data_IF_590706837932
#
_entry.id   IF_590706837932
#
_cell.length_a   1.000
_cell.length_b   1.000
_cell.length_c   1.000
_cell.angle_alpha   90.00
_cell.angle_beta   90.00
_cell.angle_gamma   90.00
#
_symmetry.space_group_name_H-M   'P 1'
#
loop_
_entity.id
_entity.type
_entity.pdbx_description
1 polymer ?
#
# COMPACT_ATOMS: atom_id res chain seq x y z
N UNK A 1 23.92 6.06 -20.19
CA UNK A 1 22.12 5.72 -19.76
C UNK A 1 21.52 6.89 -19.07
N UNK A 2 20.41 7.81 -19.24
CA UNK A 2 19.78 8.48 -18.41
C UNK A 2 19.96 8.24 -17.29
N UNK A 3 20.63 8.44 -16.49
CA UNK A 3 20.27 8.07 -14.43
C UNK A 3 18.97 8.54 -14.09
N UNK A 4 17.85 7.72 -14.59
CA UNK A 4 16.81 7.84 -13.93
C UNK A 4 16.39 7.92 -12.35
N UNK A 5 15.90 9.52 -12.18
CA UNK A 5 16.26 9.79 -10.75
C UNK A 5 14.59 9.12 -10.26
N UNK A 6 14.79 8.80 -9.11
CA UNK A 6 13.86 8.08 -8.43
C UNK A 6 13.14 8.77 -7.93
N UNK A 7 11.28 8.25 -8.32
CA UNK A 7 10.22 9.65 -7.68
C UNK A 7 10.43 10.23 -6.61
N UNK A 8 10.43 11.16 -6.10
CA UNK A 8 9.74 11.64 -5.05
C UNK A 8 8.32 11.79 -4.69
N UNK A 9 7.42 11.07 -3.39
CA UNK A 9 6.09 10.87 -3.48
C UNK A 9 5.97 11.44 -1.85
N UNK A 10 4.64 11.99 -1.64
CA UNK A 10 4.23 12.67 -0.30
C UNK A 10 4.21 11.13 0.85
N UNK A 11 5.03 10.83 1.70
CA UNK A 11 5.08 9.34 2.47
C UNK A 11 3.15 9.10 3.00
N UNK A 12 2.55 8.06 2.78
CA UNK A 12 1.57 7.77 3.54
C UNK A 12 1.58 8.30 4.91
N UNK A 13 -0.07 9.14 5.35
CA UNK A 13 -0.28 9.33 7.06
C UNK A 13 0.01 8.57 7.71
N UNK A 14 0.85 7.88 8.62
CA UNK A 14 1.09 6.82 9.71
C UNK A 14 1.11 7.73 10.93
N UNK A 15 0.73 6.73 11.55
CA UNK A 15 1.06 7.15 13.34
C UNK A 15 2.50 6.41 13.59
N UNK A 16 2.99 6.76 14.90
CA UNK A 16 4.74 6.90 15.26
C UNK A 16 4.52 5.11 15.48
N UNK A 17 3.72 4.14 15.47
CA UNK A 17 3.87 2.79 15.66
C UNK A 17 3.72 2.04 14.62
N UNK A 18 3.29 2.56 13.62
CA UNK A 18 3.29 2.04 12.53
C UNK A 18 3.68 2.55 10.82
N UNK A 19 4.52 3.87 11.69
CA UNK A 19 5.34 4.15 10.74
C UNK A 19 6.68 3.95 9.75
N UNK A 20 7.70 2.93 10.72
CA UNK A 20 8.35 2.04 10.50
C UNK A 20 7.97 0.62 8.80
N UNK A 21 6.17 0.74 8.98
CA UNK A 21 5.99 -0.05 7.72
C UNK A 21 6.41 0.10 6.46
N UNK A 22 6.21 1.52 6.44
CA UNK A 22 6.34 1.99 5.25
C UNK A 22 7.90 2.38 4.65
N UNK A 23 8.11 1.61 3.39
CA UNK A 23 10.03 1.70 3.60
C UNK A 23 10.44 2.64 1.60
N UNK A 24 9.55 3.57 1.89
CA UNK A 24 9.74 4.15 0.83
C UNK A 24 8.95 4.16 -0.42
N UNK A 25 9.80 4.46 -1.97
CA UNK A 25 9.67 4.00 -2.81
C UNK A 25 10.19 3.41 -3.91
N UNK A 26 10.14 2.16 -3.92
CA UNK A 26 10.46 0.53 -4.23
C UNK A 26 10.33 0.11 -5.25
N UNK A 27 11.19 -0.56 -6.26
CA UNK A 27 10.74 -1.74 -7.09
C UNK A 27 10.22 -2.82 -6.54
N UNK A 28 9.65 -3.72 -7.12
CA UNK A 28 8.80 -4.61 -6.52
C UNK A 28 10.43 -5.78 -6.00
N UNK A 29 11.05 -5.72 -6.97
CA UNK A 29 12.56 -6.60 -6.45
C UNK A 29 13.05 -6.01 -5.04
N UNK A 30 13.09 -4.75 -5.19
CA UNK A 30 13.69 -4.19 -3.95
C UNK A 30 13.26 -4.33 -2.85
N UNK A 31 11.57 -4.17 -2.57
CA UNK A 31 10.98 -4.05 -1.71
C UNK A 31 10.52 -5.54 -1.17
N UNK A 32 10.64 -6.56 -1.99
CA UNK A 32 11.06 -8.44 -1.54
C UNK A 32 12.32 -8.17 -0.40
N UNK A 33 13.61 -7.28 -0.85
CA UNK A 33 14.31 -7.63 -0.20
C UNK A 33 14.02 -6.86 1.44
N UNK A 34 13.01 -6.18 1.57
CA UNK A 34 12.87 -5.93 3.08
C UNK A 34 12.08 -6.44 3.85
N UNK A 35 11.58 -7.59 3.48
CA UNK A 35 10.42 -8.73 4.23
C UNK A 35 11.02 -9.99 4.44
N UNK A 36 12.47 -9.50 5.30
CA UNK A 36 13.22 -10.97 5.56
C UNK A 36 13.51 -11.75 6.17
N UNK A 37 11.37 -11.85 7.35
CA UNK A 37 11.22 -13.06 7.95
C UNK A 37 9.50 -13.30 7.20
N UNK A 38 9.28 -14.49 7.67
CA UNK A 38 7.73 -15.36 7.24
C UNK A 38 7.14 -14.76 7.26
N UNK A 39 6.35 -14.08 7.14
CA UNK A 39 5.04 -13.89 7.32
C UNK A 39 4.73 -12.41 7.60
N UNK A 40 5.90 -11.73 7.21
CA UNK A 40 6.11 -9.90 6.82
C UNK A 40 5.86 -9.73 6.32
N UNK A 41 5.26 -8.11 6.41
CA UNK A 41 4.79 -7.31 5.57
C UNK A 41 5.54 -5.94 5.56
N UNK A 42 5.55 -4.81 4.85
CA UNK A 42 5.97 -3.78 4.27
C UNK A 42 4.71 -3.51 3.50
N UNK A 43 5.18 -1.68 3.78
CA UNK A 43 3.92 -0.83 2.80
C UNK A 43 5.05 -0.08 1.16
N UNK A 44 5.05 0.19 0.40
CA UNK A 44 5.75 0.83 -0.43
C UNK A 44 4.97 1.80 -1.27
N UNK A 45 5.58 2.64 -2.16
CA UNK A 45 5.24 2.98 -3.33
C UNK A 45 5.60 2.61 -4.36
N UNK A 46 5.40 1.60 -5.14
CA UNK A 46 5.56 0.84 -6.20
C UNK A 46 6.40 1.78 -7.56
N UNK A 47 7.22 1.60 -8.03
CA UNK A 47 8.08 2.39 -9.39
C UNK A 47 8.32 1.22 -10.02
N UNK A 48 8.15 1.41 -11.28
CA UNK A 48 8.93 0.67 -12.65
C UNK A 48 9.50 1.71 -12.98
N UNK A 49 11.12 1.22 -13.50
CA UNK A 49 11.50 2.25 -14.23
C UNK A 49 11.28 2.61 -15.49
N UNK A 50 10.16 1.20 -15.95
CA UNK A 50 9.77 1.88 -17.34
C UNK A 50 8.57 2.68 -16.85
N UNK A 51 8.26 2.90 -16.61
CA UNK A 51 6.68 4.04 -16.21
C UNK A 51 7.39 5.14 -16.77
N UNK A 52 6.96 5.76 -17.82
CA UNK A 52 6.79 7.13 -18.23
C UNK A 52 6.09 8.04 -16.82
N UNK A 53 7.05 8.65 -16.07
CA UNK A 53 6.51 9.69 -14.99
C UNK A 53 6.06 11.03 -15.19
N UNK A 54 5.78 11.23 -16.83
CA UNK A 54 5.15 12.55 -17.25
C UNK A 54 3.45 11.88 -17.99
N UNK A 55 3.23 10.94 -17.57
CA UNK A 55 2.16 10.16 -17.72
C UNK A 55 1.42 9.48 -16.79
N UNK A 56 1.83 9.34 -15.66
CA UNK A 56 1.37 9.36 -14.74
C UNK A 56 1.81 9.94 -13.39
N UNK A 57 0.36 10.61 -12.65
CA UNK A 57 0.55 11.44 -11.64
C UNK A 57 0.66 10.88 -10.36
N UNK A 58 0.38 9.53 -9.87
CA UNK A 58 0.94 8.78 -8.55
C UNK A 58 1.42 7.47 -8.78
N UNK A 59 2.26 7.66 -7.41
CA UNK A 59 2.77 5.68 -7.63
C UNK A 59 1.53 5.23 -6.56
N UNK A 60 1.23 3.90 -7.41
CA UNK A 60 0.46 2.80 -6.24
C UNK A 60 1.01 2.90 -5.08
N UNK A 61 0.36 2.78 -4.12
CA UNK A 61 0.69 2.16 -2.42
C UNK A 61 0.40 0.32 -2.70
N UNK A 62 1.65 0.13 -2.48
CA UNK A 62 1.54 -1.57 -2.58
C UNK A 62 2.00 -1.78 -1.31
N UNK A 63 1.20 -3.26 -0.66
CA UNK A 63 1.69 -4.36 0.51
C UNK A 63 2.35 -5.09 -0.31
N UNK A 64 3.60 -5.58 0.41
CA UNK A 64 4.93 -6.53 -0.04
C UNK A 64 4.54 -7.61 1.20
N UNK A 65 3.93 -8.74 1.05
CA UNK A 65 4.17 -9.58 2.08
C UNK A 65 4.63 -10.98 1.70
N UNK A 66 5.42 -11.46 2.70
CA UNK A 66 5.94 -12.88 2.43
C UNK A 66 5.52 -13.88 3.59
N UNK A 67 5.21 -14.95 2.72
CA UNK A 67 4.35 -16.14 2.86
C UNK A 67 5.11 -17.27 3.88
N UNK A 68 4.65 -17.69 4.47
CA UNK A 68 5.04 -18.90 5.58
C UNK A 68 5.72 -19.84 4.50
N UNK A 69 5.93 -20.21 3.37
CA UNK A 69 6.68 -20.85 2.47
C UNK A 69 7.33 -19.77 1.51
N UNK A 70 7.77 -18.57 2.09
CA UNK A 70 8.78 -18.16 1.64
C UNK A 70 8.81 -16.98 0.35
N UNK A 71 7.30 -17.30 -0.27
CA UNK A 71 6.79 -16.62 -1.40
C UNK A 71 6.59 -15.65 -0.77
N UNK A 72 6.74 -14.14 -2.43
CA UNK A 72 6.51 -12.54 -2.57
C UNK A 72 4.89 -12.20 -3.01
N UNK A 73 4.45 -11.81 -2.22
CA UNK A 73 2.73 -11.45 -2.75
C UNK A 73 3.09 -9.57 -2.99
N UNK A 74 2.47 -9.05 -3.91
CA UNK A 74 2.41 -7.96 -3.85
C UNK A 74 0.65 -7.15 -4.03
N UNK A 75 0.34 -6.45 -2.78
CA UNK A 75 -1.12 -6.14 -3.16
C UNK A 75 -1.10 -4.71 -3.25
N UNK A 76 -2.30 -4.17 -4.08
CA UNK A 76 -2.12 -3.22 -4.44
C UNK A 76 -3.22 -2.23 -2.69
N UNK A 77 -3.13 -1.42 -2.64
CA UNK A 77 -3.90 -0.55 -1.55
C UNK A 77 -4.54 0.42 -2.19
N UNK A 78 -6.05 0.03 -1.98
CA UNK A 78 -6.89 0.73 -3.00
C UNK A 78 -7.61 1.99 -1.80
N UNK A 79 -8.19 2.93 -2.45
CA UNK A 79 -9.17 3.89 -1.69
C UNK A 79 -10.18 3.58 -1.79
N UNK A 80 -11.39 3.82 -1.31
CA UNK A 80 -12.71 4.08 -1.86
C UNK A 80 -13.07 5.47 -0.92
N UNK A 81 -13.83 6.12 -1.73
CA UNK A 81 -13.92 7.62 -1.46
C UNK A 81 -14.91 8.56 -2.51
N UNK A 82 -14.63 9.45 -2.32
CA UNK A 82 -16.16 10.48 -3.49
C UNK A 82 -14.84 11.44 -3.98
N UNK A 83 -15.49 12.17 -5.06
CA UNK A 83 -15.22 13.58 -5.30
C UNK A 83 -15.77 14.60 -4.76
N UNK A 84 -15.39 15.66 -3.78
CA UNK A 84 -16.23 16.77 -2.72
C UNK A 84 -15.82 18.11 -3.80
N UNK A 85 -16.02 18.80 -4.48
CA UNK A 85 -16.20 19.73 -4.56
C UNK A 85 -16.73 21.18 -3.84
N UNK A 86 -15.59 21.81 -3.45
CA UNK A 86 -15.40 22.91 -2.66
C UNK A 86 -16.08 24.13 -3.03
N UNK A 87 -16.78 24.76 -2.14
CA UNK A 87 -17.88 25.60 -2.43
C UNK A 87 -17.78 26.74 -3.08
N UNK A 88 -16.57 27.13 -2.53
CA UNK A 88 -15.80 28.82 -2.55
C UNK A 88 -15.09 28.46 -3.88
N UNK A 89 -13.97 27.30 -3.58
CA UNK A 89 -12.92 27.03 -5.05
C UNK A 89 -13.64 27.10 -6.12
N UNK A 90 -14.59 26.10 -6.38
CA UNK A 90 -14.94 25.25 -7.38
C UNK A 90 -14.04 24.12 -7.40
N UNK A 91 -13.23 23.99 -6.64
CA UNK A 91 -11.71 23.02 -6.92
C UNK A 91 -12.40 21.55 -6.50
N UNK A 92 -12.39 20.25 -7.05
CA UNK A 92 -12.28 19.26 -6.36
C UNK A 92 -11.50 18.04 -6.09
N UNK A 93 -11.76 17.38 -5.01
CA UNK A 93 -10.77 16.94 -4.32
C UNK A 93 -11.16 15.67 -4.08
N UNK A 94 -10.69 14.82 -4.32
CA UNK A 94 -10.80 13.44 -3.81
C UNK A 94 -10.64 13.26 -2.32
N UNK A 95 -11.58 12.75 -1.52
CA UNK A 95 -11.93 12.65 -0.07
C UNK A 95 -11.77 11.03 0.24
N UNK A 96 -11.27 10.79 0.77
CA UNK A 96 -11.01 9.04 0.73
C UNK A 96 -11.60 9.16 1.79
N UNK A 97 -12.80 7.70 2.00
CA UNK A 97 -13.20 7.36 3.37
C UNK A 97 -12.71 5.94 4.11
N UNK A 98 -12.32 5.50 2.93
CA UNK A 98 -11.60 4.24 3.52
C UNK A 98 -10.40 3.32 2.37
N UNK A 99 -9.55 2.68 2.90
CA UNK A 99 -8.71 2.43 2.48
C UNK A 99 -8.90 0.27 2.59
N UNK A 100 -8.25 -0.20 1.29
CA UNK A 100 -8.54 -1.57 1.44
C UNK A 100 -7.63 -2.19 0.37
N UNK A 101 -7.35 -3.52 1.04
CA UNK A 101 -6.24 -4.23 0.08
C UNK A 101 -7.57 -4.74 -1.21
N UNK A 102 -6.75 -4.74 -2.35
CA UNK A 102 -7.12 -5.26 -3.70
C UNK A 102 -7.49 -6.48 -3.47
N UNK A 103 -8.53 -7.20 -3.78
CA UNK A 103 -9.16 -8.04 -3.77
C UNK A 103 -9.05 -8.80 -2.51
N UNK A 104 -9.02 -8.09 -0.94
CA UNK A 104 -9.18 -8.79 0.29
C UNK A 104 -9.27 -7.87 1.35
N UNK A 105 -10.47 -8.34 1.86
CA UNK A 105 -10.28 -7.51 3.38
C UNK A 105 -11.28 -6.18 4.00
N UNK A 106 -11.22 -6.37 4.59
CA UNK A 106 -12.33 -5.18 5.28
C UNK A 106 -12.36 -3.37 4.98
N UNK A 107 -12.94 -2.80 4.49
CA UNK A 107 -11.93 -1.12 4.72
C UNK A 107 -12.55 -0.42 5.25
N UNK A 108 -11.04 0.11 5.51
CA UNK A 108 -10.75 0.84 7.29
C UNK A 108 -10.60 2.00 7.15
N UNK A 109 -11.17 2.69 7.88
CA UNK A 109 -10.79 4.57 7.40
C UNK A 109 -9.58 4.80 7.32
N UNK A 110 -8.81 4.39 7.66
CA UNK A 110 -7.26 5.05 8.15
C UNK A 110 -6.18 3.91 7.93
N UNK A 111 -5.08 4.57 7.14
CA UNK A 111 -4.00 3.09 6.93
C UNK A 111 -3.41 2.42 7.56
N UNK A 112 -3.55 3.29 9.40
CA UNK A 112 -2.77 3.02 10.09
C UNK A 112 -4.36 1.48 10.78
N UNK A 113 -5.66 1.68 10.89
CA UNK A 113 -6.34 0.62 11.12
C UNK A 113 -6.07 -0.46 10.01
N UNK A 114 -6.11 -0.20 8.60
CA UNK A 114 -5.48 -1.37 7.95
C UNK A 114 -4.56 -2.33 7.99
N UNK A 115 -3.58 -1.13 7.96
CA UNK A 115 -1.94 -2.04 8.97
C UNK A 115 -2.55 -3.10 10.18
N UNK A 116 -2.87 -2.08 11.28
CA UNK A 116 -3.48 -3.05 12.49
C UNK A 116 -4.47 -4.42 12.31
N UNK A 117 -5.15 -4.06 11.05
CA UNK A 117 -6.04 -5.45 10.98
C UNK A 117 -5.20 -6.48 10.09
N UNK A 118 -4.34 -6.31 9.17
CA UNK A 118 -3.37 -7.27 8.19
C UNK A 118 -2.05 -7.72 9.18
N UNK A 119 -1.78 -6.71 10.47
CA UNK A 119 -0.75 -7.47 11.67
C UNK A 119 -1.40 -8.04 12.28
N UNK A 120 -2.46 -8.76 12.39
CA UNK A 120 -2.65 -9.72 13.60
C UNK A 120 -3.48 -10.75 12.63
N UNK A 121 -3.76 -10.90 11.54
CA UNK A 121 -4.46 -11.72 10.80
C UNK A 121 -3.59 -12.68 9.84
N UNK A 122 -4.37 -14.18 10.31
CA UNK A 122 -3.87 -15.24 9.79
C UNK A 122 -4.13 -15.51 8.03
N UNK A 123 -2.66 -15.47 7.49
CA UNK A 123 -2.48 -15.56 6.02
C UNK A 123 -2.38 -17.43 5.93
N UNK A 124 -3.04 -17.82 4.37
CA UNK A 124 -2.25 -18.74 3.85
C UNK A 124 -1.41 -18.89 3.36
N UNK A 125 -0.52 -19.69 2.70
CA UNK A 125 0.74 -20.19 2.51
C UNK A 125 0.51 -19.59 0.83
N UNK A 126 -0.66 -19.12 0.10
CA UNK A 126 -0.58 -18.95 -1.02
C UNK A 126 -1.25 -16.59 -1.08
N UNK A 127 -0.91 -16.23 0.31
CA UNK A 127 -1.07 -15.21 0.38
C UNK A 127 -2.78 -14.93 0.58
N UNK A 128 -3.50 -15.54 0.85
CA UNK A 128 -4.95 -15.20 0.60
C UNK A 128 -5.19 -14.66 2.31
N UNK A 129 -6.03 -13.90 2.61
CA UNK A 129 -6.18 -13.54 3.87
C UNK A 129 -7.89 -14.44 3.67
N UNK A 130 -7.33 -15.91 5.11
CA UNK A 130 -8.24 -17.01 5.08
C UNK A 130 -9.55 -16.33 5.61
N UNK A 131 -9.18 -15.30 6.34
CA UNK A 131 -10.33 -15.21 7.37
C UNK A 131 -10.65 -13.97 7.56
N UNK A 132 -11.78 -13.18 7.12
CA UNK A 132 -12.77 -11.49 7.22
C UNK A 132 -13.55 -11.76 8.10
N UNK A 133 -13.37 -12.63 9.13
CA UNK A 133 -15.18 -12.24 10.10
C UNK A 133 -14.61 -11.28 10.82
N UNK A 134 -15.72 -10.13 10.55
CA UNK A 134 -15.82 -9.17 11.38
C UNK A 134 -16.39 -9.99 12.76
N UNK A 135 -15.82 -9.20 13.64
CA UNK A 135 -16.49 -9.78 14.92
C UNK A 135 -18.21 -9.45 15.23
#
# INVERSE_FOLDING_TARGET
MKDVKRPQVVPPTLNEFTRWRYIGVCTKQEAESFVQCLTEFRLYHQWDKSINLDVIDHLPLTVIYRSSVGDHFHWLVRTMGEIIENNDTKQREYKIRSYYIEHSGPSLPTLNELIRCYENRTYNRYGYVDVFGLP
#
